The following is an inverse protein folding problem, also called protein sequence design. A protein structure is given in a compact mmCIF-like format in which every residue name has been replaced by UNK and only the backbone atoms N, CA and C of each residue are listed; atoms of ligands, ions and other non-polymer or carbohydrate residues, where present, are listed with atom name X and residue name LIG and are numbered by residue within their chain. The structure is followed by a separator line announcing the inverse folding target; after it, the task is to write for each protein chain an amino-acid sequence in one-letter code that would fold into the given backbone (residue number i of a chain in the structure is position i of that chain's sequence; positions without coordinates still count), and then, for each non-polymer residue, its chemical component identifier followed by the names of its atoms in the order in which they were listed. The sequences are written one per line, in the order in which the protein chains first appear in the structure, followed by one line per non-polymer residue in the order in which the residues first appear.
data_IF_914234914050
#
_entry.id   IF_914234914050
#
_cell.length_a   1.000
_cell.length_b   1.000
_cell.length_c   1.000
_cell.angle_alpha   90.00
_cell.angle_beta   90.00
_cell.angle_gamma   90.00
#
_symmetry.space_group_name_H-M   'P 1'
#
loop_
_entity.id
_entity.type
_entity.pdbx_description
1 polymer ?
#
# COMPACT_ATOMS: atom_id res chain seq x y z
N UNK A 1 7.19 -1.91 -17.51
CA UNK A 1 6.60 -2.14 -16.35
C UNK A 1 6.36 -3.12 -16.36
N UNK A 2 7.16 -4.37 -15.77
CA UNK A 2 6.93 -5.59 -15.98
C UNK A 2 6.04 -6.68 -15.19
N UNK A 3 5.61 -7.75 -15.84
CA UNK A 3 4.51 -8.99 -15.19
C UNK A 3 5.16 -8.75 -13.60
N UNK A 4 6.38 -9.17 -12.98
CA UNK A 4 6.59 -9.19 -11.74
C UNK A 4 6.47 -7.91 -10.78
N UNK A 5 6.87 -6.95 -11.56
CA UNK A 5 6.69 -5.52 -10.98
C UNK A 5 5.58 -5.17 -10.26
N UNK A 6 4.39 -5.64 -11.43
CA UNK A 6 2.88 -5.37 -11.46
C UNK A 6 2.46 -6.68 -10.33
N UNK A 7 2.84 -8.06 -10.15
CA UNK A 7 2.59 -8.49 -9.22
C UNK A 7 2.70 -8.48 -8.03
N UNK A 8 3.66 -7.98 -7.02
CA UNK A 8 4.75 -7.76 -6.33
C UNK A 8 3.58 -6.35 -5.93
N UNK A 9 3.71 -5.22 -5.97
CA UNK A 9 2.41 -4.32 -6.24
C UNK A 9 0.73 -4.83 -5.96
N UNK A 10 0.16 -6.04 -6.84
CA UNK A 10 -0.81 -6.42 -5.91
C UNK A 10 -1.25 -6.90 -4.78
N UNK A 11 0.05 -7.81 -4.62
CA UNK A 11 0.72 -8.59 -3.48
C UNK A 11 0.45 -7.79 -2.15
N UNK A 12 1.17 -6.31 -2.28
CA UNK A 12 1.21 -5.25 -1.42
C UNK A 12 0.06 -4.37 -0.96
N UNK A 13 -0.97 -4.12 -2.06
CA UNK A 13 -2.09 -3.17 -2.63
C UNK A 13 -3.49 -4.30 -1.48
N UNK A 14 -2.97 -5.87 -1.64
CA UNK A 14 -3.75 -7.29 -0.94
C UNK A 14 -3.40 -7.29 -0.06
N UNK A 15 -1.53 -7.14 0.47
CA UNK A 15 -1.58 -7.35 2.04
C UNK A 15 -2.72 -6.21 3.05
N UNK A 16 -2.38 -4.79 2.25
CA UNK A 16 -3.16 -3.97 3.18
C UNK A 16 -4.97 -3.99 3.04
N UNK A 17 -5.63 -4.68 2.14
CA UNK A 17 -6.80 -4.61 1.90
C UNK A 17 -7.75 -5.83 2.25
N UNK A 18 -6.56 -6.89 2.97
CA UNK A 18 -6.84 -8.46 3.18
C UNK A 18 -8.08 -7.64 4.56
N UNK A 19 -7.43 -7.60 5.73
CA UNK A 19 -8.07 -7.41 6.75
C UNK A 19 -9.78 -6.57 6.69
N UNK A 20 -9.73 -5.81 5.79
CA UNK A 20 -10.78 -4.72 5.59
C UNK A 20 -11.58 -6.00 4.42
N UNK A 21 -11.68 -6.51 3.95
CA UNK A 21 -12.19 -7.45 2.76
C UNK A 21 -12.83 -8.70 3.99
N UNK A 22 -11.89 -9.00 4.31
CA UNK A 22 -12.62 -9.83 5.42
C UNK A 22 -13.11 -9.38 6.79
N UNK A 23 -13.27 -8.42 6.85
CA UNK A 23 -13.84 -7.96 8.14
C UNK A 23 -13.14 -8.11 9.66
N UNK A 24 -11.92 -8.28 9.72
CA UNK A 24 -11.36 -8.81 10.84
C UNK A 24 -10.95 -7.45 11.38
N UNK A 25 -11.04 -6.33 10.99
CA UNK A 25 -10.79 -4.99 11.47
C UNK A 25 -11.67 -4.05 11.11
N UNK A 26 -11.93 -3.12 12.10
CA UNK A 26 -13.37 -1.45 11.94
C UNK A 26 -12.49 -0.76 10.94
N UNK A 27 -13.10 -0.12 9.87
CA UNK A 27 -12.80 0.01 8.72
C UNK A 27 -12.20 1.27 8.47
N UNK A 28 -12.98 1.96 9.90
CA UNK A 28 -12.71 3.47 10.11
C UNK A 28 -11.37 3.82 11.22
N UNK A 29 -10.79 3.16 11.68
CA UNK A 29 -9.97 3.05 12.66
C UNK A 29 -8.73 2.73 12.04
N UNK A 30 -8.91 1.11 11.38
CA UNK A 30 -8.05 0.88 10.11
C UNK A 30 -7.61 1.83 9.44
N UNK A 31 -8.27 2.15 8.84
CA UNK A 31 -7.89 3.26 7.43
C UNK A 31 -7.19 4.47 7.91
N UNK A 32 -7.77 5.50 9.25
CA UNK A 32 -7.22 6.17 9.96
C UNK A 32 -5.40 6.10 9.95
N UNK A 33 -5.08 4.91 10.80
CA UNK A 33 -3.84 4.54 11.36
C UNK A 33 -2.97 3.83 9.90
N UNK A 34 -4.00 3.19 8.91
CA UNK A 34 -3.08 2.85 7.69
C UNK A 34 -2.66 4.11 7.16
N UNK A 35 -3.25 4.93 6.66
CA UNK A 35 -3.10 6.08 6.15
C UNK A 35 -2.42 7.47 6.39
N UNK A 36 -1.93 7.34 7.90
CA UNK A 36 -1.10 7.95 8.57
C UNK A 36 0.48 7.10 8.70
N UNK A 37 0.27 6.33 8.32
CA UNK A 37 1.59 5.64 7.84
C UNK A 37 2.43 5.81 6.89
N UNK A 38 3.66 5.62 6.71
CA UNK A 38 4.76 5.79 5.72
C UNK A 38 4.79 3.84 5.05
N UNK A 39 4.09 3.86 3.80
CA UNK A 39 4.20 2.92 3.68
C UNK A 39 5.94 2.10 2.04
N UNK A 40 6.45 1.26 2.33
CA UNK A 40 7.52 1.02 1.61
C UNK A 40 6.86 0.43 0.35
N UNK A 41 6.33 0.79 -0.66
CA UNK A 41 5.78 0.38 -1.99
C UNK A 41 7.05 -0.13 -3.05
N UNK A 42 6.93 -1.55 -3.24
CA UNK A 42 7.68 -2.16 -4.36
C UNK A 42 7.83 -1.42 -5.63
N UNK A 43 9.03 -1.17 -6.03
CA UNK A 43 9.56 -0.39 -6.82
C UNK A 43 9.08 1.10 -7.21
N UNK A 44 8.35 1.64 -5.74
CA UNK A 44 8.14 3.26 -6.43
C UNK A 44 8.41 3.72 -5.17
N UNK A 45 9.14 3.18 -3.57
CA UNK A 45 9.53 3.93 -2.59
C UNK A 45 8.34 3.88 -1.51
N UNK A 46 9.16 4.88 -0.62
CA UNK A 46 8.53 5.28 0.68
C UNK A 46 6.87 6.08 -0.05
N UNK A 47 5.88 6.28 0.37
CA UNK A 47 4.91 7.02 0.35
C UNK A 47 3.15 6.61 1.50
N UNK A 48 3.03 7.56 1.68
CA UNK A 48 1.81 8.23 2.18
C UNK A 48 0.60 7.66 1.51
N UNK A 49 -0.50 6.53 1.91
CA UNK A 49 -1.22 6.42 0.93
C UNK A 49 -2.78 6.78 1.53
N UNK A 50 -3.14 7.52 1.05
CA UNK A 50 -4.66 8.10 1.39
C UNK A 50 -5.80 7.07 1.66
N UNK A 51 -6.86 6.91 3.02
CA UNK A 51 -7.70 6.26 3.03
C UNK A 51 -8.87 5.84 1.43
N UNK A 52 -8.84 7.08 1.16
CA UNK A 52 -9.37 6.46 -0.22
C UNK A 52 -8.95 5.74 -0.98
N UNK A 53 -7.78 5.78 -0.97
CA UNK A 53 -6.73 4.56 -2.25
C UNK A 53 -7.42 2.90 -1.96
N UNK A 54 -7.06 3.23 -0.44
CA UNK A 54 -7.73 1.69 -0.37
C UNK A 54 -8.92 1.46 -0.01
N UNK A 55 -9.49 2.18 -0.33
CA UNK A 55 -11.38 1.41 -0.06
C UNK A 55 -11.61 0.92 -1.62
N UNK A 56 -10.73 2.13 -2.76
CA UNK A 56 -10.73 2.05 -3.79
C UNK A 56 -10.07 0.74 -4.41
N UNK A 57 -9.23 0.17 -3.81
CA UNK A 57 -8.28 -1.09 -3.95
C UNK A 57 -9.48 -2.09 -3.19
N UNK A 58 -10.08 -2.16 -1.90
CA UNK A 58 -11.25 -3.16 -1.25
C UNK A 58 -12.52 -3.26 -2.78
N UNK A 59 -12.45 -2.14 -2.97
CA UNK A 59 -13.78 -1.99 -4.20
C UNK A 59 -13.52 -3.09 -5.19
N UNK A 60 -12.22 -2.34 -6.09
CA UNK A 60 -11.70 -3.12 -7.03
C UNK A 60 -11.44 -4.80 -6.91
N UNK A 61 -11.31 -4.91 -5.84
CA UNK A 61 -10.80 -6.21 -5.53
C UNK A 61 -11.92 -7.49 -5.33
N UNK A 62 -13.10 -6.53 -4.75
CA UNK A 62 -14.48 -7.34 -4.75
C UNK A 62 -14.82 -7.25 -5.91
N UNK A 63 -14.93 -6.26 -6.94
CA UNK A 63 -15.17 -6.29 -8.32
C UNK A 63 -14.51 -7.56 -9.36
N UNK A 64 -12.99 -7.42 -9.52
CA UNK A 64 -12.28 -8.38 -10.14
C UNK A 64 -10.86 -9.37 -9.46
N UNK A 65 -10.98 -9.34 -7.97
CA UNK A 65 -10.37 -9.96 -7.11
C UNK A 65 -9.04 -9.62 -7.46
N UNK A 66 -7.70 -10.53 -7.38
CA UNK A 66 -6.17 -10.26 -7.18
C UNK A 66 -6.00 -9.27 -8.80
N UNK A 67 -6.42 -10.14 -9.60
CA UNK A 67 -5.87 -9.44 -10.78
C UNK A 67 -6.70 -8.14 -11.05
N UNK A 68 -7.46 -7.23 -10.67
CA UNK A 68 -7.94 -5.80 -10.48
C UNK A 68 -7.05 -4.76 -9.86
N UNK A 69 -5.97 -5.43 -8.76
CA UNK A 69 -5.00 -5.00 -7.92
C UNK A 69 -3.59 -4.67 -8.83
N UNK A 70 -3.29 -5.41 -10.12
CA UNK A 70 -2.43 -5.25 -10.58
C UNK A 70 -2.88 -3.57 -11.19
N UNK A 71 -1.68 -2.72 -11.07
CA UNK A 71 -1.52 -1.67 -11.60
C UNK A 71 -1.93 -2.00 -13.64
N UNK A 72 -2.95 -1.58 -13.66
CA UNK A 72 -3.28 -1.07 -15.18
C UNK A 72 -2.07 -0.39 -15.52
N UNK A 73 -1.31 -0.44 -16.93
CA UNK A 73 -0.45 0.32 -17.34
C UNK A 73 -1.24 1.77 -17.60
N UNK A 74 -0.85 2.88 -17.18
CA UNK A 74 -1.39 4.22 -17.08
C UNK A 74 -0.02 4.85 -17.42
N UNK A 75 0.05 5.82 -18.46
CA UNK A 75 0.67 6.53 -18.76
C UNK A 75 0.99 7.90 -17.75
N UNK A 76 0.34 7.94 -16.65
CA UNK A 76 0.11 8.92 -15.18
C UNK A 76 1.76 8.62 -14.14
N UNK A 77 2.97 8.77 -15.30
CA UNK A 77 4.11 9.28 -14.80
C UNK A 77 4.18 10.49 -14.00
N UNK A 78 4.40 10.79 -12.54
CA UNK A 78 4.51 11.79 -11.88
C UNK A 78 3.91 12.92 -11.60
N UNK A 79 2.43 12.76 -11.15
CA UNK A 79 1.50 13.64 -10.76
C UNK A 79 1.62 13.34 -9.50
N UNK A 80 2.33 13.01 -8.21
CA UNK A 80 2.20 13.15 -7.02
C UNK A 80 0.94 14.65 -6.53
N UNK A 81 -0.82 14.02 -7.02
CA UNK A 81 -1.72 14.77 -6.36
C UNK A 81 -1.52 15.63 -4.90
N UNK A 82 -0.24 16.31 -4.70
CA UNK A 82 -0.37 17.03 -3.94
C UNK A 82 -1.76 17.00 -2.83
N UNK A 83 -1.41 15.88 -1.85
CA UNK A 83 -1.94 15.91 -0.46
C UNK A 83 -2.04 16.91 0.62
N UNK A 84 -3.14 17.25 1.14
CA UNK A 84 -3.63 18.89 1.21
C UNK A 84 -2.40 18.81 2.65
N UNK A 85 -2.19 19.99 2.56
CA UNK A 85 -1.05 20.59 3.41
C UNK A 85 -1.65 20.39 4.94
N UNK A 86 -2.22 19.27 5.37
CA UNK A 86 -2.72 19.00 6.97
C UNK A 86 -2.52 18.12 7.50
N UNK A 87 -1.90 17.79 8.75
CA UNK A 87 -1.41 16.49 9.54
C UNK A 87 -0.01 16.51 9.25
N UNK A 88 0.88 17.26 10.25
CA UNK A 88 2.04 17.30 10.42
C UNK A 88 2.68 15.92 11.24
N UNK A 89 3.81 15.32 11.31
CA UNK A 89 4.16 14.82 12.37
C UNK A 89 4.05 13.10 12.46
N UNK A 90 4.42 12.44 11.91
CA UNK A 90 5.02 11.33 13.04
C UNK A 90 6.34 10.67 11.86
N UNK A 91 7.92 10.54 12.45
CA UNK A 91 8.63 9.95 11.73
C UNK A 91 8.25 8.45 12.29
N UNK A 92 8.45 7.36 11.55
CA UNK A 92 9.15 5.77 12.14
C UNK A 92 9.90 5.24 10.82
N UNK A 93 11.09 5.46 11.02
CA UNK A 93 12.07 4.76 10.45
C UNK A 93 12.05 3.86 9.82
N UNK A 94 12.52 3.06 8.92
CA UNK A 94 12.69 1.36 8.36
C UNK A 94 13.60 1.08 9.53
N UNK A 95 13.49 -0.03 9.84
CA UNK A 95 14.66 -0.80 10.55
C UNK A 95 14.85 -2.09 9.53
N UNK A 96 16.18 -1.31 8.84
CA UNK A 96 17.19 -2.06 8.35
C UNK A 96 17.16 -2.73 9.73
N UNK A 97 17.55 -4.40 9.93
CA UNK A 97 18.47 -4.96 9.68
C UNK A 97 18.40 -6.26 9.20
N UNK A 98 18.91 -6.95 7.92
CA UNK A 98 19.83 -7.85 7.62
C UNK A 98 20.50 -7.92 8.49
N UNK A 99 20.48 -9.29 9.24
CA UNK A 99 21.86 -10.23 9.85
C UNK A 99 21.93 -11.40 10.31
N UNK A 100 22.18 -12.52 8.87
CA UNK A 100 22.44 -13.62 8.93
C UNK A 100 22.86 -14.14 10.11
N UNK A 101 22.04 -15.21 11.06
CA UNK A 101 22.99 -16.00 11.71
C UNK A 101 22.80 -17.36 10.89
N UNK A 102 23.83 -17.59 10.13
CA UNK A 102 24.40 -19.05 10.06
C UNK A 102 25.30 -19.14 11.11
N UNK A 103 24.80 -20.63 11.56
CA UNK A 103 25.62 -20.84 12.45
C UNK A 103 26.67 -22.29 12.36
N UNK A 104 28.22 -22.00 12.08
CA UNK A 104 29.11 -23.09 12.16
C UNK A 104 30.51 -22.12 12.56
#
# INVERSE_FOLDING_TARGET
MDESMRHDIALFRYGLIAPLVNGQVEPKTYLKEVSERVHHVPHQGDKRIAAKTILDWCTRYKKGGFDALKPKRRSDRGRSRRLSPDDEDHILAPESVIKTRSNC
#
